data_IF_779367817625
#
_entry.id   IF_779367817625
#
_cell.length_a   1.000
_cell.length_b   1.000
_cell.length_c   1.000
_cell.angle_alpha   90.00
_cell.angle_beta   90.00
_cell.angle_gamma   90.00
#
_symmetry.space_group_name_H-M   'P 1'
#
loop_
_entity.id
_entity.type
_entity.pdbx_description
1 polymer ?
#
# COMPACT_ATOMS: atom_id res chain seq x y z
N UNK A 1 12.39 23.57 -4.96
CA UNK A 1 12.36 21.74 -4.92
C UNK A 1 13.54 21.40 -4.22
N UNK A 2 13.20 20.26 -3.73
CA UNK A 2 14.33 19.73 -2.39
C UNK A 2 15.10 19.34 -3.32
N UNK A 3 16.42 18.72 -3.45
CA UNK A 3 17.27 17.92 -4.12
C UNK A 3 16.90 16.92 -4.72
N UNK A 4 16.54 15.59 -3.61
CA UNK A 4 14.95 14.56 -4.21
C UNK A 4 14.29 14.68 -5.18
N UNK A 5 13.11 16.27 -4.94
CA UNK A 5 12.54 16.62 -6.33
C UNK A 5 13.32 16.71 -7.24
N UNK A 6 14.25 16.94 -7.47
CA UNK A 6 15.12 17.52 -8.58
C UNK A 6 15.31 16.06 -9.74
N UNK A 7 15.92 15.51 -8.36
CA UNK A 7 16.97 13.96 -8.84
C UNK A 7 15.64 13.23 -9.79
N UNK A 8 14.20 12.92 -8.79
CA UNK A 8 13.19 12.40 -9.66
C UNK A 8 12.63 13.11 -10.39
N UNK A 9 12.56 14.07 -10.81
CA UNK A 9 12.13 15.28 -12.29
C UNK A 9 13.12 14.56 -13.10
N UNK A 10 14.32 14.53 -12.85
CA UNK A 10 15.29 14.29 -14.02
C UNK A 10 15.16 13.12 -14.74
N UNK A 11 15.11 12.12 -13.62
CA UNK A 11 15.03 10.82 -14.10
C UNK A 11 13.80 10.68 -14.45
N UNK A 12 12.60 11.02 -14.39
CA UNK A 12 11.63 10.96 -14.93
C UNK A 12 11.45 11.36 -16.85
N UNK A 13 12.25 13.09 -16.93
CA UNK A 13 12.56 13.42 -17.85
C UNK A 13 13.35 12.49 -18.68
N UNK A 14 14.20 11.84 -18.10
CA UNK A 14 15.52 11.29 -19.00
C UNK A 14 14.53 9.50 -19.83
N UNK A 15 13.29 8.98 -18.79
CA UNK A 15 12.70 8.14 -19.12
C UNK A 15 11.61 8.39 -20.15
N UNK A 16 11.12 9.54 -19.79
CA UNK A 16 10.43 9.90 -21.26
C UNK A 16 10.68 10.48 -22.31
N UNK A 17 12.39 10.96 -22.82
CA UNK A 17 12.61 11.38 -23.43
C UNK A 17 13.45 9.83 -24.00
N UNK A 18 13.90 8.99 -23.15
CA UNK A 18 14.33 7.82 -24.19
C UNK A 18 12.89 7.17 -24.73
N UNK A 19 11.80 6.91 -23.74
CA UNK A 19 10.82 6.04 -24.15
C UNK A 19 9.85 6.81 -25.79
N UNK A 20 10.05 7.82 -25.94
CA UNK A 20 9.36 8.72 -26.83
C UNK A 20 10.65 8.28 -27.79
N UNK A 21 11.73 8.57 -27.97
CA UNK A 21 12.69 8.30 -28.80
C UNK A 21 12.78 6.89 -29.60
N UNK A 22 12.25 5.55 -28.72
CA UNK A 22 12.04 4.35 -29.13
C UNK A 22 10.96 4.46 -30.03
N UNK A 23 9.71 4.99 -29.35
CA UNK A 23 8.40 4.93 -30.08
C UNK A 23 8.82 5.80 -31.28
N UNK A 24 9.41 6.38 -31.95
CA UNK A 24 10.01 7.72 -32.92
C UNK A 24 8.86 8.20 -32.85
N UNK A 25 8.78 8.96 -31.60
CA UNK A 25 7.83 10.05 -31.62
C UNK A 25 8.22 11.41 -30.98
N UNK A 26 8.19 12.50 -32.16
CA UNK A 26 9.11 13.75 -32.30
C UNK A 26 8.10 14.40 -31.21
N UNK A 27 8.84 14.80 -30.11
CA UNK A 27 8.41 15.75 -28.83
C UNK A 27 9.79 16.65 -28.05
N UNK A 28 9.44 17.96 -28.24
CA UNK A 28 10.64 18.85 -27.75
C UNK A 28 10.73 18.43 -26.18
N UNK A 29 12.19 18.44 -25.84
CA UNK A 29 12.46 18.36 -24.98
C UNK A 29 12.01 19.49 -23.65
N UNK A 30 11.32 20.76 -24.08
CA UNK A 30 10.43 21.33 -23.05
C UNK A 30 9.22 20.69 -22.94
N UNK A 31 8.41 20.39 -23.91
CA UNK A 31 7.36 19.71 -23.56
C UNK A 31 7.21 18.48 -22.68
N UNK A 32 7.95 17.27 -23.10
CA UNK A 32 8.15 16.65 -21.59
C UNK A 32 8.72 17.01 -20.72
N UNK A 33 10.08 17.39 -20.33
CA UNK A 33 10.02 18.69 -19.28
C UNK A 33 8.65 18.96 -17.90
N UNK A 34 7.77 19.57 -18.52
CA UNK A 34 6.31 19.65 -18.30
C UNK A 34 5.54 18.41 -17.81
N UNK A 35 5.90 17.28 -18.69
CA UNK A 35 4.86 16.09 -18.25
C UNK A 35 5.46 15.82 -17.21
N UNK A 36 6.88 15.88 -17.30
CA UNK A 36 7.79 15.32 -15.96
C UNK A 36 7.47 15.41 -14.80
N UNK A 37 7.52 16.91 -14.84
CA UNK A 37 6.84 17.44 -13.67
C UNK A 37 5.38 17.47 -13.09
N UNK A 38 4.50 17.34 -13.88
CA UNK A 38 3.27 16.74 -13.83
C UNK A 38 3.24 15.58 -13.07
N UNK A 39 4.20 14.75 -13.32
CA UNK A 39 4.02 13.50 -13.21
C UNK A 39 4.26 13.40 -11.83
N UNK A 40 5.93 13.90 -11.48
CA UNK A 40 6.61 13.88 -10.19
C UNK A 40 6.04 14.74 -8.93
N UNK A 41 5.18 15.88 -9.34
CA UNK A 41 4.69 16.93 -8.40
C UNK A 41 3.09 15.89 -7.73
N UNK A 42 2.93 14.77 -8.25
CA UNK A 42 1.96 13.74 -7.75
C UNK A 42 1.81 12.66 -7.10
N UNK A 43 3.55 12.53 -7.41
CA UNK A 43 4.01 11.11 -6.73
C UNK A 43 4.82 11.79 -5.47
N UNK A 44 5.01 13.00 -4.88
CA UNK A 44 5.88 13.23 -4.04
C UNK A 44 5.14 13.81 -3.08
N UNK A 45 3.49 14.13 -3.02
CA UNK A 45 2.72 14.00 -1.69
C UNK A 45 3.31 13.49 -0.63
N UNK A 46 2.87 13.95 0.57
CA UNK A 46 3.65 13.52 1.89
C UNK A 46 2.78 12.51 2.41
N UNK A 47 1.47 11.68 1.78
CA UNK A 47 0.60 10.75 1.83
C UNK A 47 1.23 9.33 1.04
N UNK A 48 1.83 9.38 -0.31
CA UNK A 48 2.55 8.78 -0.76
C UNK A 48 3.59 7.84 -0.02
N UNK A 49 3.38 6.69 0.67
CA UNK A 49 4.96 5.78 1.16
C UNK A 49 4.88 4.81 0.62
N UNK A 50 4.18 4.21 -0.67
CA UNK A 50 4.00 2.80 -1.23
C UNK A 50 4.07 3.56 -2.54
N UNK A 51 3.07 3.92 -2.80
CA UNK A 51 3.02 4.46 -4.47
C UNK A 51 3.75 6.10 -4.77
N UNK A 52 5.19 6.08 -4.18
CA UNK A 52 5.92 6.85 -4.61
C UNK A 52 7.02 6.68 -5.97
N UNK A 53 7.33 7.84 -6.22
CA UNK A 53 8.86 8.05 -7.27
C UNK A 53 9.65 6.24 -7.97
N UNK A 54 10.42 6.31 -6.61
CA UNK A 54 10.76 5.01 -6.57
C UNK A 54 9.71 3.79 -7.47
N UNK A 55 8.64 3.77 -6.60
CA UNK A 55 7.77 2.09 -7.04
C UNK A 55 7.67 3.03 -8.53
N UNK A 56 7.25 3.90 -8.95
CA UNK A 56 6.56 4.41 -10.64
C UNK A 56 7.28 3.62 -11.41
N UNK A 57 9.20 3.91 -11.15
CA UNK A 57 10.31 3.65 -11.77
C UNK A 57 10.35 2.20 -11.84
N UNK A 58 10.43 1.58 -10.79
CA UNK A 58 10.09 0.16 -11.18
C UNK A 58 9.13 -0.74 -11.89
N UNK A 59 8.06 -0.28 -11.57
CA UNK A 59 7.05 -0.52 -12.47
C UNK A 59 6.75 -0.37 -13.81
N UNK A 60 7.81 0.63 -14.44
CA UNK A 60 8.05 1.07 -16.11
C UNK A 60 8.99 0.24 -16.25
N UNK A 61 10.22 0.02 -15.60
CA UNK A 61 11.48 -0.77 -15.71
C UNK A 61 12.64 -0.26 -16.24
N UNK A 62 13.34 -0.99 -17.35
CA UNK A 62 14.14 -0.32 -18.25
C UNK A 62 14.44 -1.04 -19.36
N UNK A 63 13.25 -2.01 -20.38
CA UNK A 63 13.43 -2.39 -21.55
C UNK A 63 12.57 -1.83 -22.51
N UNK A 64 10.97 -1.32 -22.42
CA UNK A 64 10.38 -0.92 -23.38
C UNK A 64 9.17 0.18 -23.06
N UNK A 65 9.02 1.04 -24.15
CA UNK A 65 9.23 2.12 -23.75
C UNK A 65 7.36 2.43 -23.74
N UNK A 66 6.77 1.70 -24.20
CA UNK A 66 5.20 1.85 -23.33
C UNK A 66 5.01 1.58 -22.35
N UNK A 67 5.75 0.51 -21.50
CA UNK A 67 6.00 -0.69 -20.06
C UNK A 67 6.44 0.70 -19.10
N UNK A 68 7.23 1.12 -19.57
CA UNK A 68 7.90 2.57 -18.94
C UNK A 68 7.30 3.16 -18.53
N UNK A 69 6.44 3.85 -19.99
CA UNK A 69 5.17 5.20 -19.92
C UNK A 69 4.16 4.44 -19.12
N UNK A 70 3.73 3.46 -19.06
CA UNK A 70 2.31 2.90 -18.35
C UNK A 70 2.94 2.58 -16.86
N UNK A 71 4.46 2.86 -16.55
CA UNK A 71 4.85 2.79 -15.02
C UNK A 71 4.82 4.01 -14.85
N UNK A 72 5.27 5.11 -15.65
CA UNK A 72 5.30 7.02 -15.17
C UNK A 72 3.83 6.87 -15.08
N UNK A 73 2.54 6.67 -15.50
CA UNK A 73 1.05 7.37 -15.52
C UNK A 73 0.37 6.34 -14.51
N UNK A 74 0.51 5.07 -14.28
CA UNK A 74 -0.74 4.15 -13.47
C UNK A 74 -1.13 4.77 -12.40
N UNK A 75 -0.49 5.68 -11.57
CA UNK A 75 -0.77 5.82 -10.15
C UNK A 75 -0.28 7.23 -10.09
N UNK A 76 -1.10 8.45 -10.69
CA UNK A 76 -0.97 9.41 -10.83
C UNK A 76 -1.75 10.01 -10.11
N UNK A 77 -3.46 9.71 -10.48
CA UNK A 77 -4.47 10.04 -9.52
C UNK A 77 -4.74 9.15 -8.74
N UNK A 78 -4.30 9.36 -7.46
CA UNK A 78 -5.11 8.34 -6.04
C UNK A 78 -5.84 9.17 -5.09
N UNK A 79 -7.57 9.46 -5.41
CA UNK A 79 -8.03 9.66 -4.80
C UNK A 79 -8.22 10.07 -3.08
N UNK A 80 -8.41 8.61 -3.04
CA UNK A 80 -8.14 8.23 -1.55
C UNK A 80 -7.01 8.41 -0.97
N UNK A 81 -6.29 8.45 -1.27
CA UNK A 81 -4.80 8.43 -0.09
C UNK A 81 -4.13 10.41 -0.47
N UNK A 82 -4.47 11.10 -1.93
CA UNK A 82 -3.73 12.51 -1.50
C UNK A 82 -5.54 13.27 -1.10
N UNK A 83 -6.66 12.55 -1.00
CA UNK A 83 -8.31 13.32 -0.69
C UNK A 83 -8.52 14.25 -1.41
N UNK A 84 -7.91 14.41 -2.36
CA UNK A 84 -8.26 15.41 -3.51
C UNK A 84 -7.73 14.78 -4.70
N UNK A 85 -8.10 15.93 -6.04
CA UNK A 85 -7.79 15.92 -7.10
C UNK A 85 -6.74 16.41 -7.44
N UNK A 86 -5.09 16.61 -7.96
CA UNK A 86 -4.39 17.55 -7.99
C UNK A 86 -5.00 18.61 -8.90
N UNK A 87 -4.41 20.51 -8.88
CA UNK A 87 -5.58 20.94 -9.42
C UNK A 87 -5.10 20.92 -11.05
N UNK A 88 -3.85 20.60 -11.29
CA UNK A 88 -3.09 20.64 -12.86
C UNK A 88 -3.80 19.40 -13.41
N UNK A 89 -4.30 18.57 -12.81
CA UNK A 89 -5.14 17.51 -13.42
C UNK A 89 -6.35 17.86 -13.89
N UNK A 90 -7.27 18.71 -12.71
CA UNK A 90 -8.32 19.04 -13.24
C UNK A 90 -8.83 19.12 -14.58
N UNK A 91 -7.67 19.87 -15.55
CA UNK A 91 -7.85 20.60 -16.67
C UNK A 91 -8.23 19.47 -17.47
N UNK A 92 -7.64 18.19 -17.23
CA UNK A 92 -8.03 16.94 -18.46
C UNK A 92 -9.01 15.92 -17.24
N UNK A 93 -9.76 16.18 -16.34
CA UNK A 93 -10.34 15.34 -15.86
C UNK A 93 -11.92 16.09 -15.80
N UNK A 94 -12.16 17.24 -15.50
CA UNK A 94 -13.28 18.21 -15.22
C UNK A 94 -14.30 17.94 -16.54
N UNK A 95 -14.06 18.09 -17.55
CA UNK A 95 -14.80 17.59 -18.50
C UNK A 95 -15.66 16.43 -18.54
N UNK A 96 -15.32 15.29 -18.11
CA UNK A 96 -15.54 13.85 -18.17
C UNK A 96 -16.45 13.48 -16.74
N UNK A 97 -15.93 14.07 -16.04
CA UNK A 97 -16.38 13.91 -14.40
C UNK A 97 -17.08 15.38 -13.71
N UNK A 98 -17.18 14.40 -12.67
CA UNK A 98 -18.02 15.23 -11.89
C UNK A 98 -18.67 14.48 -10.35
N UNK A 99 -18.25 14.88 -9.08
CA UNK A 99 -18.98 14.32 -7.87
C UNK A 99 -19.65 14.77 -7.43
N UNK A 100 -20.42 13.91 -6.90
CA UNK A 100 -21.92 13.77 -5.77
C UNK A 100 -21.46 13.37 -4.43
N UNK A 101 -21.43 13.93 -3.48
CA UNK A 101 -21.47 12.94 -1.86
C UNK A 101 -19.89 12.06 -1.67
N UNK A 102 -18.85 12.66 -2.48
CA UNK A 102 -17.69 12.27 -2.34
C UNK A 102 -17.41 10.88 -3.42
N UNK A 103 -18.06 10.87 -4.21
CA UNK A 103 -18.56 9.43 -5.40
C UNK A 103 -18.13 10.23 -6.64
N UNK A 104 -17.31 10.05 -7.63
CA UNK A 104 -16.85 10.42 -9.09
C UNK A 104 -17.96 9.47 -9.73
N UNK A 105 -18.15 10.11 -10.48
CA UNK A 105 -19.36 9.64 -12.02
C UNK A 105 -19.15 10.12 -13.86
N UNK A 106 -18.81 9.43 -13.82
CA UNK A 106 -18.74 9.44 -15.39
C UNK A 106 -19.99 10.54 -16.10
N UNK A 107 -19.51 11.64 -16.36
CA UNK A 107 -20.88 12.50 -17.36
C UNK A 107 -21.87 11.80 -17.94
N UNK A 108 -23.33 12.02 -18.03
CA UNK A 108 -24.04 11.10 -19.08
C UNK A 108 -23.49 11.66 -20.72
N UNK A 109 -23.97 10.47 -21.17
CA UNK A 109 -23.51 10.92 -22.55
C UNK A 109 -23.76 12.23 -23.39
N UNK A 110 -25.29 12.75 -23.00
CA UNK A 110 -25.90 14.14 -23.29
C UNK A 110 -24.38 15.12 -23.05
N UNK A 111 -24.13 15.18 -21.58
CA UNK A 111 -23.11 16.30 -21.00
C UNK A 111 -21.36 15.91 -21.78
N UNK A 112 -21.36 14.53 -22.02
CA UNK A 112 -19.74 14.17 -22.67
C UNK A 112 -19.42 15.15 -23.89
N UNK A 113 -18.52 15.41 -24.14
CA UNK A 113 -17.84 16.50 -25.17
C UNK A 113 -17.44 15.36 -26.43
N UNK A 114 -17.73 15.72 -27.44
CA UNK A 114 -16.96 14.46 -28.24
C UNK A 114 -15.25 14.64 -28.09
N UNK A 115 -15.07 13.74 -27.74
CA UNK A 115 -13.49 13.33 -27.35
C UNK A 115 -13.05 11.67 -27.60
N UNK A 116 -12.63 11.72 -28.89
CA UNK A 116 -12.18 10.37 -29.55
C UNK A 116 -11.52 9.78 -28.62
N UNK A 117 -10.66 10.84 -28.06
CA UNK A 117 -9.58 10.10 -26.89
C UNK A 117 -10.00 9.39 -25.36
N UNK A 118 -10.76 10.19 -25.24
CA UNK A 118 -11.71 9.60 -23.47
C UNK A 118 -12.62 8.28 -24.22
N UNK A 119 -13.02 8.48 -25.56
CA UNK A 119 -14.11 7.49 -25.70
C UNK A 119 -13.34 5.98 -25.76
N UNK A 120 -12.05 6.35 -26.29
CA UNK A 120 -11.11 5.46 -26.25
C UNK A 120 -10.60 4.69 -25.26
N UNK A 121 -9.89 5.48 -24.46
CA UNK A 121 -9.92 5.25 -22.64
C UNK A 121 -10.84 3.93 -21.86
N UNK A 122 -12.02 4.93 -21.96
CA UNK A 122 -13.41 4.60 -21.28
C UNK A 122 -13.53 2.90 -22.21
N UNK A 123 -13.57 2.96 -23.39
CA UNK A 123 -13.83 1.41 -24.26
C UNK A 123 -12.66 0.73 -23.84
N UNK A 124 -11.60 0.70 -23.76
CA UNK A 124 -10.21 0.04 -22.82
C UNK A 124 -10.49 -0.28 -21.76
N UNK A 125 -11.08 0.45 -20.48
CA UNK A 125 -11.71 0.10 -19.72
C UNK A 125 -13.12 -0.43 -19.15
N UNK A 126 -13.51 -0.49 -20.55
CA UNK A 126 -15.29 -1.29 -20.34
C UNK A 126 -15.75 -0.05 -19.48
N UNK A 127 -16.04 1.32 -18.89
CA UNK A 127 -16.33 1.98 -18.71
C UNK A 127 -17.84 2.78 -19.32
N UNK A 128 -19.01 2.98 -18.88
CA UNK A 128 -20.09 3.68 -19.91
C UNK A 128 -20.06 5.42 -19.13
N UNK A 129 -20.91 6.19 -19.62
CA UNK A 129 -21.39 6.97 -19.74
C UNK A 129 -22.93 6.94 -18.12
N UNK A 130 -22.52 7.83 -17.63
CA UNK A 130 -23.09 7.99 -16.19
C UNK A 130 -22.76 6.65 -14.93
N UNK A 131 -22.04 6.26 -15.44
CA UNK A 131 -21.20 5.54 -14.40
C UNK A 131 -20.53 5.68 -13.48
N UNK A 132 -21.34 5.43 -12.11
CA UNK A 132 -20.38 5.41 -10.75
C UNK A 132 -18.91 4.83 -10.55
N UNK A 133 -18.19 6.15 -10.32
CA UNK A 133 -16.44 4.79 -10.64
C UNK A 133 -16.36 4.57 -8.92
N UNK A 134 -15.77 2.96 -8.50
CA UNK A 134 -15.49 3.02 -7.96
C UNK A 134 -13.70 2.78 -7.10
N UNK A 135 -13.58 3.33 -5.65
CA UNK A 135 -11.73 2.81 -6.24
C UNK A 135 -11.53 1.62 -6.00
N UNK A 136 -12.27 0.46 -5.66
CA UNK A 136 -12.32 -1.23 -5.94
C UNK A 136 -12.46 -1.67 -6.80
N UNK A 137 -12.83 -0.92 -8.13
CA UNK A 137 -13.15 -1.46 -9.51
C UNK A 137 -12.06 -0.81 -10.24
N UNK A 138 -11.00 0.62 -10.10
CA UNK A 138 -9.95 0.74 -11.33
C UNK A 138 -10.44 2.37 -11.21
N UNK A 139 -10.68 2.97 -10.51
CA UNK A 139 -10.94 4.42 -10.59
C UNK A 139 -9.70 4.87 -10.63
N UNK A 140 -8.57 5.04 -9.61
CA UNK A 140 -7.06 5.74 -9.69
C UNK A 140 -6.50 4.98 -11.25
N UNK A 141 -6.34 4.12 -11.43
CA UNK A 141 -6.04 3.58 -13.05
C UNK A 141 -6.92 4.20 -14.09
N UNK A 142 -7.60 4.72 -13.88
CA UNK A 142 -9.24 5.15 -15.11
C UNK A 142 -8.62 6.65 -15.53
N UNK A 143 -8.60 7.13 -14.10
CA UNK A 143 -7.99 8.46 -14.20
C UNK A 143 -6.72 9.14 -14.36
N UNK A 144 -5.72 8.57 -13.97
CA UNK A 144 -4.86 8.17 -14.29
C UNK A 144 -4.56 7.79 -16.19
N UNK A 145 -4.78 7.28 -16.36
CA UNK A 145 -5.05 6.75 -17.84
C UNK A 145 -6.01 7.85 -18.78
N UNK A 146 -6.93 8.44 -18.36
CA UNK A 146 -7.46 9.41 -18.89
C UNK A 146 -6.06 10.87 -19.22
N UNK A 147 -5.66 11.12 -17.63
CA UNK A 147 -4.51 11.85 -17.90
C UNK A 147 -3.50 11.92 -18.96
N UNK A 148 -2.79 10.46 -18.69
CA UNK A 148 -1.87 9.92 -19.28
C UNK A 148 -2.25 10.20 -20.51
N UNK A 149 -3.40 9.53 -21.45
CA UNK A 149 -3.77 9.86 -23.22
C UNK A 149 -3.73 11.40 -23.31
N UNK A 150 -5.02 12.04 -22.71
CA UNK A 150 -4.55 13.58 -22.75
C UNK A 150 -3.46 14.56 -23.04
N UNK A 151 -2.57 14.09 -22.16
CA UNK A 151 -1.30 14.97 -22.22
C UNK A 151 -0.50 14.34 -23.15
N UNK A 152 -0.74 12.97 -23.38
CA UNK A 152 0.49 12.90 -24.75
C UNK A 152 -0.12 12.69 -26.19
N UNK A 153 -2.06 12.72 -26.23
CA UNK A 153 -2.35 13.02 -27.36
C UNK A 153 -2.04 13.98 -28.25
N UNK A 154 -1.47 15.28 -27.94
CA UNK A 154 -1.07 15.81 -29.18
C UNK A 154 0.51 15.43 -30.02
N UNK A 155 0.91 14.54 -29.24
CA UNK A 155 2.14 13.73 -29.75
C UNK A 155 1.92 12.10 -30.67
N UNK A 156 1.07 11.67 -29.54
CA UNK A 156 0.98 10.05 -29.92
C UNK A 156 -0.06 9.66 -30.64
N UNK A 157 0.13 8.77 -31.78
CA UNK A 157 -1.63 8.19 -32.41
C UNK A 157 -2.40 7.56 -31.46
N UNK A 158 -3.65 7.47 -31.88
CA UNK A 158 -4.48 6.71 -31.47
C UNK A 158 -3.98 5.69 -30.95
N UNK A 159 -3.59 4.66 -31.64
CA UNK A 159 -2.97 3.10 -31.63
C UNK A 159 -1.76 3.31 -30.61
N UNK A 160 -0.98 4.26 -29.98
CA UNK A 160 -0.03 4.57 -29.40
C UNK A 160 -0.58 4.79 -28.05
N UNK A 161 -1.62 5.24 -27.95
CA UNK A 161 -2.21 6.24 -26.10
C UNK A 161 -3.04 4.63 -26.32
N UNK A 162 -3.74 3.95 -27.06
CA UNK A 162 -4.58 2.59 -26.39
C UNK A 162 -3.90 1.48 -26.69
N UNK A 163 -2.41 1.45 -26.60
CA UNK A 163 -1.38 0.26 -26.09
C UNK A 163 -1.07 0.96 -24.61
N UNK A 164 -0.60 2.39 -24.43
CA UNK A 164 -0.27 2.71 -23.09
C UNK A 164 -1.77 2.44 -22.03
N UNK A 165 -3.02 2.71 -22.08
CA UNK A 165 -4.03 2.88 -21.50
C UNK A 165 -4.32 1.40 -21.50
N UNK A 166 -4.34 -0.04 -21.83
CA UNK A 166 -4.56 -1.28 -21.97
C UNK A 166 -3.01 -1.43 -20.71
N UNK A 167 -1.91 -1.13 -20.96
CA UNK A 167 -1.13 -1.21 -19.51
C UNK A 167 -1.72 -0.76 -18.14
N UNK A 168 -1.95 0.62 -18.43
CA UNK A 168 -2.58 1.31 -17.11
C UNK A 168 -3.83 0.34 -16.45
N UNK A 169 -4.65 0.32 -17.37
CA UNK A 169 -5.71 -1.05 -17.21
C UNK A 169 -5.48 -2.24 -16.51
N UNK A 170 -4.08 -2.87 -16.47
CA UNK A 170 -4.02 -4.29 -16.35
C UNK A 170 -3.37 -3.81 -14.57
N UNK A 171 -3.15 -2.55 -14.12
CA UNK A 171 -2.65 -2.54 -13.08
C UNK A 171 -3.75 -2.31 -11.96
N UNK A 172 -5.16 -2.94 -12.43
CA UNK A 172 -6.06 -2.66 -11.35
C UNK A 172 -6.04 -3.74 -10.71
N UNK A 173 -5.40 -3.92 -9.44
CA UNK A 173 -5.19 -5.51 -9.02
C UNK A 173 -6.62 -6.41 -8.24
N UNK A 174 -5.85 -7.42 -8.54
CA UNK A 174 -6.42 -8.03 -7.55
C UNK A 174 -8.45 -8.64 -8.16
N UNK A 175 -8.45 -8.59 -9.14
CA UNK A 175 -9.57 -8.44 -10.12
C UNK A 175 -10.15 -10.24 -9.99
N UNK A 176 -11.05 -10.33 -9.97
CA UNK A 176 -11.31 -11.87 -9.96
C UNK A 176 -11.92 -11.95 -11.15
N UNK A 177 -12.30 -13.38 -11.31
CA UNK A 177 -12.87 -13.89 -12.52
C UNK A 177 -14.16 -13.41 -13.17
N UNK A 178 -14.08 -12.77 -14.32
CA UNK A 178 -15.48 -12.93 -14.44
C UNK A 178 -16.64 -13.89 -14.63
N UNK A 179 -17.86 -13.63 -14.72
CA UNK A 179 -19.38 -14.31 -14.92
C UNK A 179 -19.25 -15.36 -15.63
N UNK A 180 -18.40 -14.94 -16.53
CA UNK A 180 -18.20 -16.01 -17.67
C UNK A 180 -16.77 -16.60 -17.75
N UNK A 181 -16.33 -16.59 -16.46
CA UNK A 181 -14.53 -17.31 -16.23
C UNK A 181 -13.85 -17.11 -16.87
N UNK A 182 -13.62 -15.69 -17.72
CA UNK A 182 -12.45 -15.29 -17.96
C UNK A 182 -12.01 -14.82 -16.89
N UNK A 183 -10.29 -14.29 -17.72
CA UNK A 183 -9.30 -13.33 -16.87
C UNK A 183 -9.50 -11.90 -17.12
N UNK A 184 -9.10 -11.48 -16.18
CA UNK A 184 -8.69 -10.04 -16.64
C UNK A 184 -7.94 -9.52 -17.85
N UNK A 185 -7.14 -10.11 -18.06
CA UNK A 185 -6.42 -10.60 -19.23
C UNK A 185 -6.95 -10.52 -20.64
N UNK A 186 -7.79 -11.85 -20.55
CA UNK A 186 -9.01 -12.02 -21.86
C UNK A 186 -9.84 -11.10 -21.77
N UNK A 187 -10.53 -10.55 -21.01
CA UNK A 187 -11.37 -9.69 -20.81
C UNK A 187 -10.50 -8.37 -21.79
N UNK A 188 -9.38 -7.66 -21.02
CA UNK A 188 -9.09 -6.74 -21.78
C UNK A 188 -8.63 -6.56 -23.29
N UNK A 189 -8.22 -8.22 -23.25
CA UNK A 189 -7.75 -8.31 -25.26
C UNK A 189 -9.16 -8.45 -25.54
N UNK A 190 -10.35 -9.09 -25.29
CA UNK A 190 -12.16 -8.74 -26.06
C UNK A 190 -11.82 -7.39 -26.12
N UNK A 191 -11.48 -6.36 -25.46
CA UNK A 191 -11.91 -5.05 -25.17
C UNK A 191 -11.48 -4.41 -25.95
N UNK A 192 -9.97 -4.53 -26.06
CA UNK A 192 -8.98 -3.78 -27.23
C UNK A 192 -9.25 -4.39 -28.42
N UNK A 193 -9.69 -5.69 -28.79
CA UNK A 193 -10.16 -5.88 -30.05
C UNK A 193 -11.43 -5.42 -30.74
N UNK A 194 -12.14 -4.88 -29.82
CA UNK A 194 -13.04 -4.00 -29.99
C UNK A 194 -13.10 -2.52 -30.05
N UNK A 195 -12.50 -2.09 -29.01
CA UNK A 195 -11.69 -1.16 -29.44
C UNK A 195 -10.81 -0.63 -30.73
N UNK A 196 -10.34 -1.52 -31.21
CA UNK A 196 -9.69 -1.61 -32.25
C UNK A 196 -9.94 -1.18 -33.42
N UNK A 197 -11.36 -2.29 -33.61
CA UNK A 197 -12.29 -1.80 -34.69
C UNK A 197 -13.52 -1.27 -34.48
N UNK A 198 -14.00 -0.51 -33.75
CA UNK A 198 -14.57 1.10 -33.46
C UNK A 198 -13.67 2.14 -34.15
N UNK A 199 -12.69 2.42 -33.63
CA UNK A 199 -11.72 3.42 -33.65
C UNK A 199 -10.93 3.52 -34.92
N UNK A 200 -11.08 2.27 -35.90
CA UNK A 200 -10.25 1.97 -36.79
C UNK A 200 -8.38 1.81 -37.09
N UNK A 201 -8.38 1.56 -35.38
CA UNK A 201 -6.54 1.80 -35.26
C UNK A 201 -5.67 0.89 -36.06
N UNK A 202 -6.09 -0.12 -36.86
CA UNK A 202 -5.89 -0.78 -37.79
C UNK A 202 -4.45 -1.88 -36.97
N UNK A 203 -4.41 -1.74 -35.86
CA UNK A 203 -3.10 -2.81 -35.26
C UNK A 203 -4.02 -4.37 -35.17
N UNK A 204 -3.13 -4.81 -35.89
CA UNK A 204 -2.62 -6.16 -36.44
C UNK A 204 -3.13 -6.83 -34.61
N UNK A 205 -3.81 -8.02 -34.96
CA UNK A 205 -3.85 -9.34 -33.88
C UNK A 205 -2.60 -9.70 -32.78
N UNK A 206 -1.48 -9.75 -33.66
CA UNK A 206 -0.11 -9.78 -33.44
C UNK A 206 0.08 -8.76 -32.19
N UNK A 207 -0.05 -7.35 -32.72
CA UNK A 207 0.09 -6.19 -31.61
C UNK A 207 -0.74 -6.15 -30.64
N UNK A 208 -1.77 -6.50 -30.99
CA UNK A 208 -3.12 -6.33 -29.40
C UNK A 208 -2.63 -7.62 -28.70
N UNK A 209 -2.14 -8.76 -29.08
CA UNK A 209 -1.67 -9.78 -28.00
C UNK A 209 -0.01 -9.21 -27.44
N UNK A 210 0.94 -8.65 -28.36
CA UNK A 210 1.85 -8.35 -27.96
C UNK A 210 1.77 -6.99 -26.71
N UNK A 211 0.81 -6.12 -26.99
CA UNK A 211 0.09 -5.12 -25.76
C UNK A 211 -0.09 -5.77 -24.30
N UNK A 212 -1.10 -7.11 -24.70
CA UNK A 212 -1.32 -7.08 -23.39
C UNK A 212 -0.15 -8.61 -22.46
N UNK A 213 0.62 -8.79 -23.37
CA UNK A 213 1.32 -9.22 -22.91
C UNK A 213 2.69 -8.14 -22.28
N UNK A 214 2.71 -6.67 -22.61
CA UNK A 214 3.41 -5.52 -21.89
C UNK A 214 2.48 -5.54 -20.73
N UNK A 215 1.53 -5.35 -21.35
CA UNK A 215 0.34 -4.98 -19.86
C UNK A 215 0.47 -6.30 -18.49
N UNK A 216 0.77 -7.40 -19.11
CA UNK A 216 0.80 -8.36 -18.15
C UNK A 216 2.06 -8.10 -17.32
N UNK A 217 3.49 -8.04 -18.23
CA UNK A 217 4.56 -7.20 -17.49
C UNK A 217 4.75 -6.51 -16.31
N UNK A 218 3.89 -5.32 -17.05
CA UNK A 218 4.03 -4.07 -15.78
C UNK A 218 3.29 -4.87 -14.86
N UNK A 219 1.62 -4.98 -14.60
CA UNK A 219 0.99 -5.40 -13.50
C UNK A 219 1.54 -6.15 -12.49
N UNK A 220 2.32 -7.32 -13.21
CA UNK A 220 2.98 -8.37 -12.09
C UNK A 220 4.24 -7.31 -11.23
N UNK A 221 4.94 -6.42 -12.16
CA UNK A 221 6.10 -5.95 -11.37
C UNK A 221 5.28 -4.86 -10.83
N UNK A 222 4.35 -4.36 -10.90
CA UNK A 222 3.55 -3.43 -9.34
C UNK A 222 3.35 -4.07 -8.16
N UNK A 223 2.48 -5.57 -8.79
CA UNK A 223 2.17 -6.13 -7.29
C UNK A 223 3.56 -7.49 -7.05
N UNK A 224 4.17 -6.73 -7.62
CA UNK A 224 5.93 -7.63 -7.33
C UNK A 224 6.07 -8.00 -5.91
N UNK A 225 6.16 -7.07 -5.34
CA UNK A 225 6.53 -7.48 -3.76
C UNK A 225 6.05 -8.52 -3.24
N UNK A 226 4.60 -8.73 -3.68
CA UNK A 226 3.97 -10.01 -3.10
C UNK A 226 4.96 -11.40 -3.22
N UNK A 227 5.45 -11.41 -4.13
CA UNK A 227 6.47 -12.35 -4.72
C UNK A 227 8.23 -12.45 -4.33
N UNK A 228 8.34 -11.30 -3.44
CA UNK A 228 9.42 -11.64 -3.00
C UNK A 228 10.14 -12.38 -2.07
N UNK A 229 11.38 -12.82 -2.01
CA UNK A 229 12.22 -14.18 -1.47
C UNK A 229 11.69 -13.90 0.18
N UNK A 230 11.79 -12.84 0.79
CA UNK A 230 12.05 -12.20 1.98
C UNK A 230 10.60 -11.37 2.06
N UNK A 231 10.51 -12.77 3.07
CA UNK A 231 8.69 -12.14 3.50
C UNK A 231 9.02 -10.97 4.69
N UNK A 232 10.27 -10.64 5.08
CA UNK A 232 10.57 -9.23 6.25
C UNK A 232 10.62 -7.60 4.89
N UNK A 233 10.91 -8.28 4.15
CA UNK A 233 10.58 -7.08 2.52
C UNK A 233 9.17 -7.04 1.81
N UNK A 234 8.68 -8.17 2.12
CA UNK A 234 7.25 -7.92 1.75
C UNK A 234 6.42 -7.38 2.68
N UNK A 235 6.87 -7.79 3.92
CA UNK A 235 6.33 -7.14 5.42
C UNK A 235 6.41 -5.34 5.30
N UNK A 236 7.68 -5.33 5.10
CA UNK A 236 7.73 -3.90 4.89
C UNK A 236 7.34 -2.64 3.35
N UNK A 237 6.92 -3.46 2.81
CA UNK A 237 6.63 -2.70 1.66
C UNK A 237 4.50 -2.60 2.18
N UNK A 238 4.07 -3.89 2.56
CA UNK A 238 2.80 -3.87 2.94
C UNK A 238 2.67 -3.12 4.36
N UNK A 239 3.94 -2.74 4.59
CA UNK A 239 3.70 -1.52 5.97
C UNK A 239 3.61 -0.18 5.74
N UNK A 240 4.08 0.18 4.20
CA UNK A 240 4.13 1.02 3.77
C UNK A 240 2.96 1.73 3.41
N UNK A 241 2.01 0.69 3.02
CA UNK A 241 0.78 0.99 2.81
C UNK A 241 -0.11 1.60 4.33
N UNK A 242 0.24 1.74 5.31
CA UNK A 242 -0.92 1.80 6.27
C UNK A 242 -0.63 2.92 6.53
N UNK A 243 0.57 4.08 6.57
CA UNK A 243 -0.08 5.73 6.67
C UNK A 243 -0.77 6.13 5.74
N UNK A 244 -0.49 5.12 4.47
CA UNK A 244 -0.85 6.22 3.23
C UNK A 244 -2.36 5.66 3.32
N UNK A 245 -3.04 4.74 3.67
CA UNK A 245 -4.14 4.45 3.67
C UNK A 245 -4.86 4.64 4.97
N UNK A 246 -4.22 4.92 5.59
CA UNK A 246 -4.64 5.56 7.30
C UNK A 246 -4.13 6.95 7.61
N UNK A 247 -5.01 8.23 7.34
CA UNK A 247 -3.88 9.23 7.25
C UNK A 247 -3.83 9.74 9.10
N UNK A 248 -4.31 9.34 10.17
CA UNK A 248 -4.25 9.27 11.39
C UNK A 248 -2.79 8.85 11.55
N UNK A 249 -1.95 8.02 11.33
CA UNK A 249 -0.40 7.98 11.01
C UNK A 249 0.55 8.50 10.66
N UNK A 250 0.22 9.65 9.81
CA UNK A 250 1.17 10.08 9.12
C UNK A 250 1.96 11.17 10.38
N UNK A 251 0.94 11.48 11.63
CA UNK A 251 1.59 12.36 12.01
C UNK A 251 2.71 11.48 13.67
N UNK A 252 3.57 11.29 13.34
CA UNK A 252 3.98 10.44 14.45
C UNK A 252 4.38 10.51 15.92
N UNK A 253 3.73 9.97 16.59
CA UNK A 253 3.30 10.02 18.36
C UNK A 253 2.00 10.83 18.79
N UNK A 254 1.22 11.46 17.60
CA UNK A 254 0.05 11.79 17.58
C UNK A 254 -1.18 11.16 17.60
N UNK A 255 -1.16 10.09 17.15
CA UNK A 255 -2.13 8.87 17.04
C UNK A 255 -3.03 7.64 18.17
N UNK A 256 -3.72 7.60 18.67
CA UNK A 256 -4.02 6.77 19.39
C UNK A 256 -3.88 5.32 19.42
N UNK A 257 -4.05 4.62 20.57
CA UNK A 257 -3.83 2.91 20.35
C UNK A 257 -5.05 2.32 19.83
N UNK A 258 -6.20 3.34 19.50
CA UNK A 258 -7.32 2.87 18.61
C UNK A 258 -7.04 2.81 17.22
N UNK A 259 -6.51 4.24 17.13
CA UNK A 259 -5.81 4.49 15.59
C UNK A 259 -5.17 3.50 14.99
N UNK A 260 -4.61 2.73 15.75
CA UNK A 260 -3.01 2.18 15.47
C UNK A 260 -3.93 0.71 15.47
N UNK A 261 -5.07 0.35 16.10
CA UNK A 261 -5.43 -0.62 15.93
C UNK A 261 -6.27 -0.70 14.55
N UNK A 262 -7.21 0.23 13.89
CA UNK A 262 -7.68 0.32 13.30
C UNK A 262 -7.22 0.40 11.71
N UNK A 263 -5.98 0.63 11.80
CA UNK A 263 -5.16 0.91 11.00
C UNK A 263 -4.47 -0.88 10.54
N UNK A 264 -4.08 -1.44 11.72
CA UNK A 264 -3.86 -3.08 11.41
C UNK A 264 -5.18 -3.95 11.41
N UNK A 265 -6.07 -3.27 11.88
CA UNK A 265 -7.49 -4.65 11.58
C UNK A 265 -7.85 -4.01 10.14
N UNK A 266 -7.76 -2.91 9.07
CA UNK A 266 -7.54 -2.76 7.75
C UNK A 266 -6.86 -3.67 7.05
N UNK A 267 -5.79 -3.36 7.12
CA UNK A 267 -4.54 -4.05 6.70
C UNK A 267 -5.28 -5.80 6.78
N UNK A 268 -5.44 -6.28 8.18
CA UNK A 268 -5.88 -7.71 8.23
C UNK A 268 -6.78 -8.10 7.34
N UNK A 269 -7.76 -7.28 6.95
CA UNK A 269 -8.92 -7.48 6.12
C UNK A 269 -8.57 -7.90 4.73
N UNK A 270 -7.90 -6.61 4.39
CA UNK A 270 -7.46 -6.78 3.19
C UNK A 270 -6.17 -7.95 2.63
N UNK A 271 -5.68 -8.28 3.82
CA UNK A 271 -4.41 -9.04 3.30
C UNK A 271 -5.98 -10.81 3.37
N UNK A 272 -6.62 -10.85 4.26
CA UNK A 272 -7.62 -12.15 4.50
C UNK A 272 -8.29 -11.83 3.23
N UNK A 273 -8.91 -10.78 2.60
CA UNK A 273 -9.40 -11.05 1.15
C UNK A 273 -8.68 -11.33 -0.07
N UNK A 274 -7.65 -11.12 0.03
CA UNK A 274 -6.35 -11.32 -1.42
C UNK A 274 -6.38 -12.97 -1.43
N UNK A 275 -6.32 -13.35 -2.76
CA UNK A 275 -6.41 -15.21 -3.11
C UNK A 275 -4.97 -14.92 -4.13
N UNK A 276 -3.80 -15.81 -3.83
CA UNK A 276 -2.59 -15.92 -4.27
C UNK A 276 -3.02 -16.35 -5.72
N UNK A 277 -3.88 -16.47 -6.23
CA UNK A 277 -4.31 -16.92 -8.05
C UNK A 277 -4.89 -15.81 -8.47
N UNK A 278 -5.21 -14.19 -8.08
CA UNK A 278 -5.71 -13.30 -8.44
C UNK A 278 -4.67 -12.11 -8.26
N UNK A 279 -3.14 -12.41 -7.56
CA UNK A 279 -2.12 -11.31 -7.30
C UNK A 279 -1.50 -11.37 -8.66
N UNK A 280 -1.13 -12.14 -9.51
CA UNK A 280 -0.03 -12.28 -10.71
C UNK A 280 -1.09 -12.32 -11.57
N UNK A 281 -1.11 -12.00 -12.85
CA UNK A 281 -1.51 -12.03 -13.99
C UNK A 281 -0.46 -13.40 -15.02
N UNK A 282 -1.42 -13.94 -15.87
CA UNK A 282 -0.40 -14.61 -17.03
C UNK A 282 -1.28 -14.62 -18.29
N UNK A 283 -0.71 -14.81 -19.20
CA UNK A 283 -1.47 -14.56 -20.74
C UNK A 283 -0.70 -15.03 -21.92
N UNK A 284 -1.35 -16.27 -22.42
CA UNK A 284 -0.62 -16.61 -23.66
C UNK A 284 1.09 -16.88 -23.39
N UNK A 285 1.16 -17.59 -22.11
CA UNK A 285 2.84 -17.70 -21.85
C UNK A 285 3.36 -16.72 -21.78
N UNK A 286 3.19 -15.49 -21.18
CA UNK A 286 3.53 -14.36 -20.50
C UNK A 286 3.15 -14.16 -19.27
N UNK A 287 3.96 -14.54 -18.11
CA UNK A 287 4.88 -14.51 -17.86
C UNK A 287 5.21 -16.45 -18.51
N UNK A 288 6.02 -17.31 -18.63
CA UNK A 288 6.03 -18.83 -18.51
C UNK A 288 5.31 -19.43 -17.55
N UNK A 289 4.55 -20.73 -18.06
CA UNK A 289 4.16 -21.32 -16.42
C UNK A 289 5.14 -21.55 -14.99
N UNK A 290 5.94 -21.77 -15.79
CA UNK A 290 7.05 -22.10 -14.62
C UNK A 290 7.37 -20.88 -13.68
N UNK A 291 7.91 -19.83 -14.10
CA UNK A 291 7.66 -18.42 -13.48
C UNK A 291 6.45 -18.20 -12.82
N UNK A 292 4.88 -17.96 -13.77
CA UNK A 292 4.16 -17.74 -13.15
C UNK A 292 3.77 -18.78 -12.18
N UNK A 293 3.95 -19.84 -11.62
CA UNK A 293 3.83 -20.73 -10.84
C UNK A 293 4.71 -20.43 -9.64
N UNK A 294 5.86 -19.98 -9.70
CA UNK A 294 6.89 -19.62 -8.74
C UNK A 294 6.22 -17.91 -7.92
N UNK A 295 5.66 -17.67 -8.93
CA UNK A 295 5.29 -16.02 -8.22
C UNK A 295 3.67 -16.26 -7.43
N UNK A 296 3.20 -17.48 -8.06
CA UNK A 296 2.21 -17.60 -7.06
C UNK A 296 2.14 -18.26 -6.28
N UNK A 297 2.97 -19.38 -6.15
CA UNK A 297 4.10 -19.61 -4.65
C UNK A 297 4.27 -19.13 -3.70
N UNK A 298 5.41 -18.68 -3.98
CA UNK A 298 5.85 -17.03 -3.35
C UNK A 298 4.70 -16.27 -2.21
N UNK A 299 3.84 -16.32 -3.38
CA UNK A 299 2.62 -14.80 -2.93
C UNK A 299 2.29 -15.86 -1.97
N UNK A 300 2.04 -16.90 -1.63
CA UNK A 300 0.95 -18.15 -1.00
C UNK A 300 1.86 -17.70 0.25
N UNK A 301 2.88 -18.04 0.46
CA UNK A 301 3.77 -17.82 1.42
C UNK A 301 3.83 -16.84 2.33
N UNK A 302 3.82 -15.82 1.54
CA UNK A 302 4.13 -14.62 1.55
C UNK A 302 2.57 -14.22 2.65
N UNK A 303 1.63 -14.64 2.11
CA UNK A 303 0.71 -13.87 2.65
C UNK A 303 0.46 -15.02 3.53
N UNK A 304 0.21 -16.11 3.93
CA UNK A 304 0.27 -16.94 4.74
C UNK A 304 0.74 -16.02 5.98
N UNK A 305 2.49 -16.16 5.85
CA UNK A 305 3.06 -15.45 7.24
C UNK A 305 2.88 -13.51 6.74
N UNK A 306 1.87 -13.16 6.50
CA UNK A 306 1.85 -11.56 6.88
C UNK A 306 0.30 -11.74 7.68
N UNK A 307 -0.48 -12.85 7.07
CA UNK A 307 -1.95 -13.02 8.02
C UNK A 307 -1.56 -13.47 9.39
N UNK A 308 -0.59 -14.32 9.24
CA UNK A 308 -0.13 -14.74 10.63
C UNK A 308 0.48 -13.40 11.71
N UNK A 309 1.42 -12.41 11.12
CA UNK A 309 1.84 -11.62 11.35
C UNK A 309 0.94 -10.59 11.88
N UNK A 310 0.38 -10.17 11.27
CA UNK A 310 -0.70 -8.92 11.11
C UNK A 310 -1.92 -9.54 12.12
N UNK A 311 -2.33 -11.12 12.57
CA UNK A 311 -3.05 -11.51 13.31
C UNK A 311 -2.21 -11.02 14.46
N UNK A 312 -1.55 -11.88 14.74
CA UNK A 312 -0.85 -11.57 16.07
C UNK A 312 -0.12 -10.56 16.63
N UNK A 313 -0.21 -8.98 15.82
CA UNK A 313 0.08 -7.67 15.93
C UNK A 313 -1.49 -7.09 16.73
N UNK A 314 -2.45 -7.34 15.87
CA UNK A 314 -4.14 -6.78 16.20
C UNK A 314 -4.21 -7.84 17.52
N UNK A 315 -3.67 -8.60 17.77
CA UNK A 315 -4.06 -9.13 19.31
C UNK A 315 -3.77 -8.96 20.02
N UNK A 316 -2.31 -8.84 20.17
CA UNK A 316 -1.91 -7.58 21.04
C UNK A 316 -1.76 -6.39 21.21
N UNK A 317 -2.69 -5.74 20.09
CA UNK A 317 -2.56 -3.91 19.94
C UNK A 317 -4.06 -4.03 20.91
N UNK A 318 -4.70 -4.98 20.48
CA UNK A 318 -6.20 -5.34 20.83
C UNK A 318 -6.08 -5.14 22.72
N UNK A 319 -5.29 -6.01 23.61
CA UNK A 319 -4.42 -6.40 24.84
C UNK A 319 -4.43 -5.02 25.27
N UNK A 320 -3.95 -3.83 24.70
CA UNK A 320 -3.18 -2.61 24.50
C UNK A 320 -4.31 -1.66 24.82
N UNK A 321 -4.96 -1.55 23.69
CA UNK A 321 -6.36 -0.83 23.71
C UNK A 321 -7.01 -0.60 25.01
N UNK A 322 -7.61 -2.20 25.44
CA UNK A 322 -7.96 -2.86 26.30
C UNK A 322 -7.92 -2.24 27.86
N UNK A 323 -6.50 -1.95 27.43
CA UNK A 323 -5.76 -1.27 29.07
C UNK A 323 -5.48 -0.06 28.89
N UNK A 324 -5.30 0.39 27.64
CA UNK A 324 -5.24 1.93 27.57
C UNK A 324 -6.73 2.92 27.92
N UNK A 325 -7.98 2.05 27.81
CA UNK A 325 -8.96 2.51 28.48
C UNK A 325 -9.35 2.40 29.83
N UNK A 326 -8.43 2.13 31.10
CA UNK A 326 -8.27 2.49 31.90
C UNK A 326 -8.02 3.29 32.34
N UNK A 327 -7.31 4.39 31.33
CA UNK A 327 -6.63 5.66 31.69
C UNK A 327 -7.21 6.69 30.86
N UNK A 328 -7.68 6.61 30.03
CA UNK A 328 -8.82 7.78 29.03
C UNK A 328 -9.36 6.86 27.75
N UNK A 329 -10.04 7.33 27.11
CA UNK A 329 -10.80 6.74 25.77
C UNK A 329 -9.88 7.10 24.40
N UNK A 330 -8.78 8.25 24.53
CA UNK A 330 -8.47 8.35 23.39
C UNK A 330 -6.56 9.04 24.07
N UNK A 331 -6.03 7.77 24.31
CA UNK A 331 -4.37 7.76 24.84
C UNK A 331 -3.90 7.20 23.57
N UNK A 332 -2.91 8.27 23.69
CA UNK A 332 -1.63 8.39 22.60
C UNK A 332 -1.04 7.01 22.61
N UNK A 333 -0.56 6.18 21.61
CA UNK A 333 0.24 4.85 21.17
C UNK A 333 1.57 5.06 22.05
N UNK A 334 2.21 6.36 22.04
CA UNK A 334 3.48 6.78 22.57
C UNK A 334 3.66 6.32 24.27
N UNK A 335 2.15 6.82 24.83
CA UNK A 335 2.22 6.88 26.58
C UNK A 335 2.25 5.05 26.91
N UNK A 336 1.98 4.04 25.64
CA UNK A 336 1.38 2.71 25.96
C UNK A 336 2.80 2.13 25.89
N UNK A 337 3.45 2.68 25.12
CA UNK A 337 4.57 1.63 24.08
C UNK A 337 6.19 2.44 24.70
N UNK A 338 5.68 3.78 24.88
CA UNK A 338 7.05 4.46 24.95
C UNK A 338 7.83 5.61 23.47
N UNK A 339 8.29 6.56 23.21
CA UNK A 339 8.53 6.99 22.60
C UNK A 339 8.98 6.16 21.17
N UNK A 340 8.25 6.37 20.06
CA UNK A 340 8.56 6.40 18.60
C UNK A 340 9.50 6.82 18.05
N UNK A 341 10.50 6.49 16.89
CA UNK A 341 11.66 6.46 16.57
C UNK A 341 11.80 7.79 15.77
N UNK A 342 12.54 8.56 15.96
CA UNK A 342 12.71 9.79 15.79
C UNK A 342 12.45 10.85 16.84
N UNK A 343 11.70 10.86 18.10
CA UNK A 343 12.04 11.69 18.93
C UNK A 343 13.05 12.23 19.85
N UNK A 344 13.82 12.23 19.42
CA UNK A 344 15.37 12.70 20.36
C UNK A 344 15.29 12.24 22.01
N UNK A 345 14.46 11.44 22.42
CA UNK A 345 14.32 10.85 23.51
C UNK A 345 13.99 10.07 24.14
N UNK A 346 14.58 9.19 24.84
CA UNK A 346 14.29 7.64 25.84
C UNK A 346 13.82 7.99 27.17
N UNK A 347 12.65 7.36 27.74
CA UNK A 347 12.23 6.83 28.83
C UNK A 347 11.77 5.90 28.75
N UNK A 348 12.55 4.51 28.09
CA UNK A 348 11.99 2.97 28.39
C UNK A 348 11.10 2.71 27.05
N UNK A 349 11.01 1.80 26.66
CA UNK A 349 9.85 1.18 25.98
C UNK A 349 8.97 0.30 26.23
N UNK A 350 8.03 0.07 26.04
CA UNK A 350 6.73 -1.62 26.55
C UNK A 350 7.87 -2.60 25.91
N UNK A 351 8.29 -3.68 26.95
CA UNK A 351 9.05 -4.87 26.39
C UNK A 351 10.61 -5.02 26.80
N UNK A 352 10.69 -3.58 27.47
CA UNK A 352 12.36 -3.94 27.91
C UNK A 352 12.13 -4.52 28.90
N UNK A 353 11.85 -4.58 30.17
CA UNK A 353 11.56 -5.25 31.42
C UNK A 353 10.42 -6.32 31.55
N UNK A 354 10.23 -6.86 30.00
CA UNK A 354 8.97 -8.26 30.41
C UNK A 354 10.88 -9.65 30.64
N UNK A 355 9.44 -10.15 31.95
CA UNK A 355 10.31 -11.71 32.20
C UNK A 355 10.85 -12.52 31.20
N UNK A 356 11.67 -12.86 31.48
CA UNK A 356 12.50 -14.28 30.53
C UNK A 356 11.11 -15.77 30.89
N UNK A 357 10.43 -15.94 30.13
CA UNK A 357 9.41 -17.10 30.18
C UNK A 357 10.34 -18.13 30.32
N UNK A 358 10.06 -19.08 31.51
CA UNK A 358 10.77 -20.81 31.64
C UNK A 358 10.43 -21.48 30.66
N UNK A 359 9.27 -21.34 30.00
CA UNK A 359 8.99 -22.52 28.58
C UNK A 359 8.45 -21.49 27.99
N UNK A 360 8.90 -20.57 26.77
CA UNK A 360 8.34 -19.88 25.92
C UNK A 360 7.76 -20.72 24.71
N UNK A 361 6.64 -20.53 24.46
CA UNK A 361 6.39 -21.03 22.43
C UNK A 361 6.97 -21.30 21.99
N UNK A 362 7.53 -22.54 21.39
CA UNK A 362 8.27 -23.34 20.48
C UNK A 362 7.06 -23.59 18.93
N UNK A 363 7.85 -22.46 17.58
CA UNK A 363 6.79 -22.94 16.20
C UNK A 363 6.76 -24.42 16.24
N UNK A 364 5.54 -24.49 15.46
CA UNK A 364 5.32 -26.04 15.35
C UNK A 364 5.51 -25.94 14.01
N UNK A 365 5.77 -24.79 12.96
CA UNK A 365 5.72 -25.40 11.59
C UNK A 365 7.03 -24.18 11.20
N UNK A 366 7.31 -24.10 9.56
CA UNK A 366 8.13 -22.94 8.99
C UNK A 366 7.61 -21.58 8.81
N UNK A 367 6.08 -21.43 9.22
CA UNK A 367 5.68 -20.15 8.76
C UNK A 367 5.36 -19.65 10.32
N UNK A 368 5.12 -20.57 11.48
CA UNK A 368 5.59 -19.97 12.77
C UNK A 368 6.92 -19.31 13.22
N UNK A 369 7.66 -20.04 12.48
CA UNK A 369 9.19 -19.76 12.89
C UNK A 369 9.33 -18.36 12.43
N UNK A 370 8.88 -18.25 10.87
CA UNK A 370 9.32 -17.33 10.43
C UNK A 370 8.83 -15.91 11.22
N UNK A 371 7.80 -16.58 11.37
CA UNK A 371 6.75 -15.44 11.93
C UNK A 371 7.37 -14.53 13.46
N UNK A 372 7.65 -15.87 14.43
CA UNK A 372 8.44 -15.41 15.45
C UNK A 372 9.68 -14.27 14.86
N UNK A 373 10.51 -14.65 13.72
CA UNK A 373 11.78 -14.20 13.70
C UNK A 373 11.01 -12.53 13.36
N UNK A 374 10.32 -12.72 12.48
CA UNK A 374 9.84 -11.26 11.92
C UNK A 374 9.57 -10.26 13.06
N UNK A 375 8.91 -10.86 14.15
CA UNK A 375 8.12 -10.03 15.68
C UNK A 375 9.56 -9.46 16.16
N UNK A 376 10.64 -10.71 16.06
CA UNK A 376 11.83 -10.54 17.07
C UNK A 376 12.99 -9.36 16.55
N UNK A 377 12.95 -10.01 15.30
CA UNK A 377 14.18 -9.07 14.62
C UNK A 377 13.44 -8.14 13.56
N UNK A 378 12.17 -8.21 13.79
CA UNK A 378 12.12 -6.97 12.66
C UNK A 378 11.58 -7.43 10.76
N UNK A 379 10.86 -6.26 10.53
CA UNK A 379 11.03 -5.40 8.89
C UNK A 379 12.21 -5.40 8.25
N UNK A 380 12.55 -5.84 7.14
CA UNK A 380 13.42 -5.08 6.09
C UNK A 380 14.03 -3.82 6.69
N UNK A 381 12.96 -2.73 7.01
CA UNK A 381 12.70 -1.65 7.03
C UNK A 381 12.10 -0.64 7.92
N UNK A 382 12.55 0.11 8.20
CA UNK A 382 11.06 0.73 9.81
C UNK A 382 10.67 2.20 9.36
N UNK A 383 9.40 2.43 9.52
CA UNK A 383 8.93 3.97 9.17
C UNK A 383 9.02 4.41 10.29
N UNK A 384 9.24 5.81 10.62
CA UNK A 384 9.30 7.29 11.65
C UNK A 384 7.79 6.59 12.52
N UNK A 385 7.01 6.53 11.58
CA UNK A 385 5.41 6.42 12.99
C UNK A 385 5.69 4.95 13.41
N UNK A 386 6.31 4.26 13.06
CA UNK A 386 6.40 2.34 14.11
C UNK A 386 7.53 1.89 14.03
N UNK A 387 7.89 1.03 15.06
CA UNK A 387 8.72 -0.30 15.14
C UNK A 387 9.23 -1.21 14.15
N UNK A 388 10.04 -1.49 13.81
CA UNK A 388 10.46 -2.57 13.53
C UNK A 388 9.99 -3.57 13.39
N UNK A 389 10.45 -3.81 14.98
CA UNK A 389 10.57 -5.15 15.78
C UNK A 389 8.95 -4.70 16.41
N UNK A 390 8.50 -6.09 17.18
CA UNK A 390 7.46 -5.96 17.49
C UNK A 390 7.40 -6.96 19.07
N UNK A 391 7.74 -5.84 19.70
CA UNK A 391 8.63 -6.62 21.23
C UNK A 391 7.15 -7.26 21.96
N UNK A 392 5.97 -6.66 22.22
CA UNK A 392 4.99 -6.48 22.94
C UNK A 392 4.50 -7.93 22.47
N UNK A 393 4.59 -8.15 20.89
CA UNK A 393 3.49 -9.18 19.84
C UNK A 393 4.56 -10.33 20.46
N UNK A 394 5.80 -9.86 19.91
CA UNK A 394 6.68 -11.23 20.16
C UNK A 394 6.71 -11.93 21.58
N UNK A 395 6.42 -11.19 22.83
CA UNK A 395 6.08 -11.72 24.17
C UNK A 395 4.46 -12.34 24.18
N UNK A 396 3.89 -11.94 23.88
CA UNK A 396 2.21 -12.62 23.60
C UNK A 396 2.40 -13.66 23.10
N UNK A 397 2.77 -13.56 22.03
CA UNK A 397 2.85 -15.20 21.03
C UNK A 397 3.93 -15.87 21.89
N UNK A 398 5.11 -15.82 22.54
CA UNK A 398 5.56 -16.58 23.40
C UNK A 398 5.40 -16.86 24.72
N UNK A 399 4.28 -16.48 25.57
CA UNK A 399 3.30 -16.64 26.45
C UNK A 399 2.13 -17.93 25.99
N UNK A 400 1.43 -17.33 25.03
CA UNK A 400 0.12 -18.12 24.72
C UNK A 400 0.25 -18.57 23.43
N UNK A 401 1.17 -18.66 22.63
CA UNK A 401 1.25 -19.18 21.50
C UNK A 401 0.37 -19.30 20.63
N UNK A 402 0.65 -19.26 19.32
CA UNK A 402 -0.13 -19.21 17.99
C UNK A 402 -1.91 -19.68 18.45
N UNK A 403 -2.10 -20.14 18.96
CA UNK A 403 -3.38 -21.13 19.59
C UNK A 403 -4.34 -20.54 20.01
N UNK A 404 -3.06 -19.53 20.94
CA UNK A 404 -3.92 -18.64 22.16
C UNK A 404 -4.31 -17.51 21.41
N UNK A 405 -3.42 -17.22 20.28
CA UNK A 405 -3.64 -15.85 20.05
C UNK A 405 -4.68 -15.95 18.91
N UNK A 406 -5.69 -17.34 18.54
CA UNK A 406 -6.56 -17.91 17.44
C UNK A 406 -7.55 -17.73 18.47
N UNK A 407 -7.44 -18.64 19.48
CA UNK A 407 -8.96 -18.27 20.51
C UNK A 407 -9.23 -17.14 21.30
N UNK A 408 -7.97 -15.72 20.89
CA UNK A 408 -8.61 -14.59 20.98
C UNK A 408 -9.37 -13.70 20.68
N UNK A 409 -9.39 -13.69 19.05
CA UNK A 409 -10.12 -13.75 18.11
C UNK A 409 -10.99 -13.21 18.06
N UNK A 410 -11.96 -13.89 18.17
CA UNK A 410 -13.48 -13.89 18.71
C UNK A 410 -14.03 -12.89 19.34
N UNK A 411 -12.97 -12.91 20.94
CA UNK A 411 -13.33 -11.63 21.90
C UNK A 411 -12.87 -10.33 21.25
N UNK A 412 -11.64 -10.26 20.57
CA UNK A 412 -11.67 -8.91 19.87
C UNK A 412 -12.33 -8.41 19.50
N UNK A 413 -12.81 -9.55 18.08
CA UNK A 413 -14.23 -8.81 17.15
C UNK A 413 -15.18 -8.53 17.53
N UNK A 414 -15.79 -9.04 19.16
CA UNK A 414 -16.69 -8.50 19.37
C UNK A 414 -16.48 -7.17 20.71
N UNK A 415 -15.03 -6.75 20.96
CA UNK A 415 -15.02 -5.87 21.65
C UNK A 415 -14.63 -4.65 20.82
N UNK A 416 -14.13 -5.10 19.62
CA UNK A 416 -14.06 -3.92 18.17
C UNK A 416 -15.82 -3.23 18.10
N UNK A 417 -16.55 -4.14 18.04
CA UNK A 417 -18.08 -3.81 17.82
C UNK A 417 -18.87 -3.61 18.98
N UNK A 418 -18.04 -3.22 20.14
CA UNK A 418 -18.80 -2.51 21.18
C UNK A 418 -19.77 -3.06 21.98
N UNK A 419 -19.51 -4.85 22.02
CA UNK A 419 -20.38 -6.10 22.09
C UNK A 419 -19.71 -6.29 23.42
N UNK A 420 -18.95 -6.23 24.25
CA UNK A 420 -18.23 -6.51 25.39
C UNK A 420 -17.55 -5.48 25.73
N UNK A 421 -17.52 -5.01 26.92
CA UNK A 421 -16.22 -4.29 27.16
C UNK A 421 -14.77 -4.76 27.32
N UNK A 422 -14.02 -3.43 27.53
CA UNK A 422 -12.47 -3.46 27.82
C UNK A 422 -12.45 -4.82 28.93
N UNK A 423 -12.79 -4.46 29.69
CA UNK A 423 -12.65 -5.61 31.18
C UNK A 423 -13.09 -6.97 31.07
N UNK A 424 -14.42 -7.10 29.74
CA UNK A 424 -14.95 -8.35 29.45
C UNK A 424 -13.93 -9.24 28.51
N UNK A 425 -13.51 -8.26 27.79
CA UNK A 425 -12.44 -8.88 26.54
C UNK A 425 -11.15 -9.01 28.04
N UNK A 426 -10.29 -8.58 29.13
CA UNK A 426 -9.05 -8.68 29.47
C UNK A 426 -9.60 -9.69 30.37
N UNK A 427 -10.97 -9.64 30.80
CA UNK A 427 -11.52 -11.43 31.53
C UNK A 427 -11.13 -12.69 30.82
N UNK A 428 -11.26 -12.28 29.44
CA UNK A 428 -11.16 -13.33 28.24
C UNK A 428 -9.30 -14.01 27.99
N UNK A 429 -8.81 -12.67 28.69
CA UNK A 429 -7.16 -13.17 28.48
C UNK A 429 -5.99 -13.66 29.32
N UNK A 430 -5.61 -14.52 29.23
CA UNK A 430 -4.97 -14.44 30.11
C UNK A 430 -4.10 -13.63 31.20
N UNK A 431 -5.02 -14.24 33.03
CA UNK A 431 -4.51 -13.19 34.04
C UNK A 431 -3.07 -12.72 34.41
N UNK A 432 -1.79 -13.83 34.17
CA UNK A 432 -1.04 -13.38 34.38
C UNK A 432 0.04 -12.36 32.84
N UNK A 433 -0.74 -12.89 31.52
CA UNK A 433 -0.19 -12.14 30.67
C UNK A 433 -0.40 -11.00 30.92
N UNK A 434 -1.92 -10.66 30.92
CA UNK A 434 -2.36 -9.21 30.73
C UNK A 434 -1.64 -8.58 32.17
N UNK A 435 -1.57 -8.74 33.36
CA UNK A 435 -0.53 -8.68 34.69
C UNK A 435 0.88 -7.73 34.41
N UNK A 436 1.67 -8.62 33.43
CA UNK A 436 2.57 -8.37 32.67
C UNK A 436 2.62 -7.48 32.47
N UNK A 437 1.69 -7.36 31.00
CA UNK A 437 1.31 -6.12 30.31
C UNK A 437 1.27 -4.94 31.28
N UNK A 438 0.30 -4.74 31.96
CA UNK A 438 -0.14 -3.65 32.57
C UNK A 438 1.28 -3.26 33.40
N UNK A 439 1.90 -3.95 34.08
CA UNK A 439 2.86 -3.31 35.24
C UNK A 439 3.95 -3.02 34.51
N UNK A 440 3.80 -3.19 33.32
CA UNK A 440 5.33 -3.06 32.44
C UNK A 440 5.01 -1.47 31.80
N UNK A 441 3.35 -1.16 31.36
CA UNK A 441 2.80 0.23 31.33
C UNK A 441 2.71 1.18 32.66
N UNK A 442 2.72 0.66 33.69
CA UNK A 442 3.27 0.98 35.13
C UNK A 442 4.71 1.65 35.15
N UNK A 443 4.85 0.41 34.53
CA UNK A 443 6.72 1.27 34.72
C UNK A 443 7.17 2.62 33.91
N UNK A 444 6.29 2.46 32.55
CA UNK A 444 6.74 3.46 31.69
C UNK A 444 5.69 4.73 32.14
N UNK A 445 4.82 4.62 32.77
CA UNK A 445 4.56 6.03 33.19
C UNK A 445 4.82 6.65 34.66
N UNK A 446 5.35 6.00 35.31
CA UNK A 446 6.11 6.07 36.64
C UNK A 446 7.58 6.84 36.47
N UNK A 447 8.40 5.83 34.85
CA UNK A 447 9.88 6.84 34.18
C UNK A 447 9.36 8.28 33.52
N UNK A 448 8.09 8.28 32.97
CA UNK A 448 7.67 9.52 32.54
C UNK A 448 7.18 10.73 33.68
N UNK A 449 6.72 10.14 34.91
CA UNK A 449 6.42 10.69 36.50
C UNK A 449 8.03 11.51 37.18
N UNK A 450 8.46 10.30 37.14
CA UNK A 450 9.97 11.10 37.34
C UNK A 450 10.60 12.16 36.74
N UNK A 451 10.92 12.13 35.24
CA UNK A 451 11.59 12.79 34.61
C UNK A 451 10.65 14.41 34.42
N UNK A 452 8.88 13.91 34.69
CA UNK A 452 8.11 15.13 35.27
C UNK A 452 9.09 15.98 36.41
N UNK A 453 9.45 14.85 37.47
CA UNK A 453 9.65 15.79 38.98
C UNK A 453 11.09 16.26 39.01
N UNK A 454 11.78 15.79 38.04
CA UNK A 454 13.01 16.28 38.03
C UNK A 454 13.77 16.57 36.70
N UNK A 455 13.51 18.25 36.62
CA UNK A 455 13.90 18.91 35.12
C UNK A 455 15.48 18.97 35.03
N UNK A 456 15.65 18.25 33.95
CA UNK A 456 17.40 17.89 33.05
C UNK A 456 18.17 17.88 34.27
N UNK A 457 18.66 18.02 35.03
CA UNK A 457 20.19 18.49 36.04
C UNK A 457 20.24 16.87 36.79
N UNK A 458 19.60 16.10 36.45
CA UNK A 458 20.10 14.59 37.10
C UNK A 458 19.55 13.42 36.39
N UNK A 459 19.43 13.46 34.65
CA UNK A 459 19.53 11.71 33.88
C UNK A 459 21.05 11.23 33.88
N UNK A 460 20.78 10.11 34.39
CA UNK A 460 21.93 9.38 33.92
C UNK A 460 22.77 9.37 32.61
N UNK A 461 24.10 9.68 32.39
CA UNK A 461 24.90 9.64 31.32
C UNK A 461 24.18 8.49 30.50
N UNK A 462 23.65 7.41 30.66
CA UNK A 462 23.18 6.20 30.07
C UNK A 462 21.53 6.61 29.04
N UNK A 463 21.18 7.71 29.39
CA UNK A 463 19.33 7.99 29.35
C UNK A 463 20.08 9.54 27.79
N UNK A 464 21.17 9.56 27.79
CA UNK A 464 21.54 10.94 26.94
C UNK A 464 21.92 10.25 25.46
N UNK A 465 21.22 9.69 24.66
CA UNK A 465 21.45 9.09 22.81
C UNK A 465 22.28 10.24 22.71
N UNK A 466 23.41 9.21 22.46
CA UNK A 466 24.99 10.12 21.79
C UNK A 466 24.72 10.81 20.65
N UNK A 467 24.48 12.35 20.41
CA UNK A 467 24.48 12.91 19.07
C UNK A 467 26.50 12.66 19.08
N UNK A 468 26.06 11.68 18.00
CA UNK A 468 27.63 11.67 16.71
C UNK A 468 27.47 12.60 15.79
N UNK A 469 28.31 14.08 16.29
CA UNK A 469 28.33 14.65 14.99
C UNK A 469 29.70 13.80 13.98
N UNK A 470 28.98 13.39 12.80
CA UNK A 470 29.72 13.65 11.57
C UNK A 470 28.48 14.08 10.44
#
# INVERSE_FOLDING_TARGET
MSLEQNQNHQQCLEKLLWATEQLGVEVSPTQLAKIAQLIVQTMTGPRRCFHSTEHMFEVGGSTDAIEILAGLFHDIVYVQVDGSINFNFTYYLAPFFWEEEGKLFIREQAELPQDSTFEMVAAVFGFAPGQALSPFAGQNEFLSAVVAAKALEPFFSPSLIVKLTACIEATIPFRALSESGLTPSELLYQRLKSTNEQFHLKLTDEEIRQTLKQSVRVTNRDVGSFANPSSAVFLANTWNLLPETNHNLQKSGAYTVRDYRIAIQKMTGFMNFLKPKTIFQHFQGEPDDKTYHKLVEQARKNLAIGRLYLECKLIANTILEALSLRLGQDVSLAIMMGELPGSGYFLGRLGDSFPNLVKPYKPTNIIEEEVCNLLIFGRSNGGDYDLKTSPLTAFVVNFIGFDGIRQLREPSDKFFKGTISSEDFLASCNLDLTRIIANEVVTLLENRQQALRHPRQQLPSDLAGSSKNS
#
